data_IF_422294656967
#
_entry.id   IF_422294656967
#
_cell.length_a   1.000
_cell.length_b   1.000
_cell.length_c   1.000
_cell.angle_alpha   90.00
_cell.angle_beta   90.00
_cell.angle_gamma   90.00
#
_symmetry.space_group_name_H-M   'P 1'
#
loop_
_entity.id
_entity.type
_entity.pdbx_description
1 polymer ?
#
# COMPACT_ATOMS: atom_id res chain seq x y z
N UNK A 1 31.49 -50.97 66.35
CA UNK A 1 32.12 -51.30 64.78
C UNK A 1 31.87 -51.64 63.65
N UNK A 2 31.42 -51.26 62.33
CA UNK A 2 30.88 -49.58 62.21
C UNK A 2 29.88 -49.93 61.08
N UNK A 3 28.84 -49.08 61.76
CA UNK A 3 27.62 -48.65 60.89
C UNK A 3 27.87 -47.57 59.51
N UNK A 4 27.13 -48.60 58.51
CA UNK A 4 27.53 -47.60 57.01
C UNK A 4 25.96 -47.34 56.85
N UNK A 5 26.08 -45.85 56.42
CA UNK A 5 24.50 -45.08 56.96
C UNK A 5 23.89 -45.16 55.59
N UNK A 6 23.15 -45.10 55.63
CA UNK A 6 22.14 -44.54 54.26
C UNK A 6 21.94 -43.08 54.09
N UNK A 7 22.50 -42.30 53.36
CA UNK A 7 22.42 -41.02 52.94
C UNK A 7 21.47 -40.21 51.54
N UNK A 8 20.46 -40.24 52.39
CA UNK A 8 19.34 -39.91 51.00
C UNK A 8 19.60 -38.08 50.73
N UNK A 9 20.27 -38.07 49.97
CA UNK A 9 20.47 -37.08 48.79
C UNK A 9 19.19 -35.98 48.66
N UNK A 10 18.82 -35.66 49.83
CA UNK A 10 17.76 -35.01 49.43
C UNK A 10 17.60 -33.45 48.20
N UNK A 11 17.25 -33.58 46.92
CA UNK A 11 17.72 -32.63 46.19
C UNK A 11 16.99 -31.16 46.32
N UNK A 12 17.86 -30.26 46.47
CA UNK A 12 17.14 -28.99 46.43
C UNK A 12 17.00 -28.60 45.33
N UNK A 13 15.63 -27.27 45.45
CA UNK A 13 14.85 -26.71 44.30
C UNK A 13 15.67 -25.70 43.87
N UNK A 14 16.46 -25.49 42.39
CA UNK A 14 17.22 -24.50 42.34
C UNK A 14 16.48 -23.53 42.28
N UNK A 15 16.92 -22.21 42.18
CA UNK A 15 16.22 -21.01 42.28
C UNK A 15 15.55 -20.36 40.90
N UNK A 16 14.11 -20.29 41.45
CA UNK A 16 13.58 -20.59 39.80
C UNK A 16 14.28 -19.20 39.01
N UNK A 17 14.16 -19.48 37.90
CA UNK A 17 14.46 -18.49 36.79
C UNK A 17 13.04 -17.63 36.72
N UNK A 18 13.46 -16.17 36.89
CA UNK A 18 12.59 -15.27 36.63
C UNK A 18 11.90 -15.66 35.05
N UNK A 19 10.69 -15.39 35.05
CA UNK A 19 9.54 -15.09 33.92
C UNK A 19 10.41 -14.30 33.00
N UNK A 20 10.75 -13.94 31.88
CA UNK A 20 11.09 -13.15 30.39
C UNK A 20 9.70 -12.20 30.89
N UNK A 21 10.08 -10.96 30.41
CA UNK A 21 8.79 -9.83 30.99
C UNK A 21 8.38 -9.91 29.86
N UNK A 22 6.89 -9.06 30.35
CA UNK A 22 5.74 -8.73 29.18
C UNK A 22 6.51 -7.83 28.03
N UNK A 23 6.00 -8.45 26.90
CA UNK A 23 6.18 -7.74 25.48
C UNK A 23 5.68 -6.01 25.78
N UNK A 24 6.57 -5.35 25.07
CA UNK A 24 6.08 -4.25 25.33
C UNK A 24 5.70 -3.72 23.77
N UNK A 25 4.35 -2.84 24.31
CA UNK A 25 3.62 -2.47 22.99
C UNK A 25 4.68 -1.66 22.00
N UNK A 26 4.12 -1.65 20.60
CA UNK A 26 5.03 -0.65 19.63
C UNK A 26 5.05 0.88 20.11
N UNK A 27 3.59 1.04 20.87
CA UNK A 27 4.12 2.58 21.57
C UNK A 27 5.06 2.44 22.32
N UNK A 28 5.75 1.55 23.35
CA UNK A 28 6.63 1.75 24.16
C UNK A 28 8.11 0.95 23.80
N UNK A 29 7.83 0.80 22.78
CA UNK A 29 9.37 0.34 21.14
C UNK A 29 9.26 1.92 20.98
N UNK A 30 8.31 2.41 20.38
CA UNK A 30 8.54 4.02 19.88
C UNK A 30 9.06 5.10 20.82
N UNK A 31 8.74 4.84 21.99
CA UNK A 31 9.09 5.80 23.09
C UNK A 31 10.72 5.21 23.78
N UNK A 32 10.82 4.46 23.65
CA UNK A 32 12.36 3.46 23.97
C UNK A 32 13.52 3.75 23.04
N UNK A 33 13.70 3.63 21.79
CA UNK A 33 14.05 3.56 20.87
C UNK A 33 15.04 3.93 21.24
N UNK A 34 16.64 3.57 21.77
CA UNK A 34 18.23 4.10 22.39
C UNK A 34 18.19 4.68 20.53
N UNK A 35 18.64 5.89 20.73
CA UNK A 35 18.99 6.54 19.33
C UNK A 35 20.22 6.49 19.63
N UNK A 36 21.29 6.25 18.40
CA UNK A 36 22.66 6.64 18.45
C UNK A 36 23.32 7.38 19.17
N UNK A 37 23.78 8.08 20.67
CA UNK A 37 24.50 8.65 21.11
C UNK A 37 25.89 9.05 20.76
N UNK A 38 26.05 9.94 19.77
CA UNK A 38 27.46 10.29 19.24
C UNK A 38 27.77 10.64 20.63
N UNK A 39 29.11 10.38 20.79
CA UNK A 39 29.62 11.29 22.02
C UNK A 39 29.51 12.50 22.23
N UNK A 40 28.94 13.21 23.31
CA UNK A 40 29.16 14.85 23.45
C UNK A 40 30.84 14.95 23.54
N UNK A 41 30.97 15.51 22.09
CA UNK A 41 32.47 16.52 22.57
C UNK A 41 31.90 17.42 21.40
N UNK A 42 31.41 18.37 22.07
CA UNK A 42 31.84 20.34 21.56
C UNK A 42 30.81 20.52 20.19
N UNK A 43 30.24 21.16 20.66
CA UNK A 43 29.65 22.31 19.77
C UNK A 43 28.70 22.62 18.26
N UNK A 44 27.72 21.75 18.30
CA UNK A 44 26.77 21.13 17.15
C UNK A 44 24.96 21.08 17.79
N UNK A 45 24.94 22.16 17.86
CA UNK A 45 23.40 22.71 17.79
C UNK A 45 22.54 23.72 17.71
N UNK A 46 22.99 24.85 16.66
CA UNK A 46 22.21 25.79 16.28
C UNK A 46 21.71 25.52 14.88
N UNK A 47 21.17 24.24 14.67
CA UNK A 47 20.96 24.05 12.62
C UNK A 47 19.26 24.18 13.57
N UNK A 48 18.95 24.99 12.51
CA UNK A 48 17.63 25.94 12.47
C UNK A 48 16.98 25.53 11.53
N UNK A 49 15.73 25.06 11.20
CA UNK A 49 14.85 24.58 10.02
C UNK A 49 15.06 25.79 9.12
N UNK A 50 15.44 25.29 7.83
CA UNK A 50 15.50 26.36 6.34
C UNK A 50 14.09 26.89 6.04
N UNK A 51 12.81 25.93 6.61
CA UNK A 51 11.40 26.44 6.00
C UNK A 51 10.98 27.18 6.57
N UNK A 52 11.24 27.27 8.23
CA UNK A 52 10.30 27.85 9.31
C UNK A 52 11.28 28.54 10.31
N UNK A 53 12.78 29.00 9.95
CA UNK A 53 13.60 29.50 11.04
C UNK A 53 13.70 28.75 12.71
N UNK A 54 12.61 28.02 12.83
CA UNK A 54 13.04 27.43 14.12
C UNK A 54 14.26 26.50 14.46
N UNK A 55 14.78 26.61 15.48
CA UNK A 55 15.10 25.15 15.78
C UNK A 55 15.01 24.06 16.82
N UNK A 56 14.00 24.76 17.14
CA UNK A 56 12.76 23.74 17.69
C UNK A 56 12.67 22.59 17.32
N UNK A 57 12.18 20.98 17.94
CA UNK A 57 12.58 19.92 17.72
C UNK A 57 13.57 19.65 16.74
N UNK A 58 14.56 20.07 17.02
CA UNK A 58 15.79 19.63 17.17
C UNK A 58 15.81 18.15 16.54
N UNK A 59 15.07 17.18 16.98
CA UNK A 59 14.84 15.39 17.07
C UNK A 59 13.76 15.32 16.02
N UNK A 60 13.55 16.10 15.31
CA UNK A 60 12.62 15.81 13.97
C UNK A 60 13.41 16.91 12.61
N UNK A 61 14.60 17.15 13.02
CA UNK A 61 15.41 17.67 12.09
C UNK A 61 16.24 17.05 11.04
N UNK A 62 15.96 16.93 9.50
CA UNK A 62 16.61 16.36 8.63
C UNK A 62 17.83 17.35 8.09
N UNK A 63 19.29 16.49 7.65
CA UNK A 63 20.17 17.27 7.21
C UNK A 63 20.17 16.80 6.05
N UNK A 64 20.40 17.52 4.87
CA UNK A 64 20.43 17.46 3.60
C UNK A 64 22.11 17.18 3.16
N UNK A 65 22.23 15.68 2.45
CA UNK A 65 23.74 15.03 2.19
C UNK A 65 24.46 15.72 1.79
N UNK A 66 23.85 16.90 0.68
CA UNK A 66 24.69 17.60 -0.49
C UNK A 66 24.85 19.05 0.50
N UNK A 67 24.28 20.00 0.85
CA UNK A 67 24.18 21.40 1.32
C UNK A 67 23.90 21.37 2.98
N UNK A 68 24.07 20.08 3.60
CA UNK A 68 24.16 20.06 5.00
C UNK A 68 22.56 21.36 5.62
N UNK A 69 22.04 21.87 5.20
CA UNK A 69 20.41 22.33 5.71
C UNK A 69 20.29 21.59 6.52
N UNK A 70 19.27 22.00 7.02
CA UNK A 70 18.31 21.47 8.17
C UNK A 70 16.90 21.51 7.86
N UNK A 71 16.19 20.69 7.89
CA UNK A 71 14.62 20.97 7.49
C UNK A 71 14.15 20.11 8.81
N UNK A 72 12.57 20.52 9.35
CA UNK A 72 12.00 19.80 10.12
C UNK A 72 11.44 18.67 9.27
N UNK A 73 11.07 16.93 9.60
CA UNK A 73 10.56 16.54 8.80
C UNK A 73 9.00 16.69 8.31
N UNK A 74 8.44 17.76 8.78
CA UNK A 74 6.93 18.04 9.00
C UNK A 74 6.79 19.25 8.27
N UNK A 75 7.55 20.13 8.33
CA UNK A 75 8.40 21.10 7.06
C UNK A 75 8.36 20.66 5.86
N UNK A 76 8.98 19.64 5.30
CA UNK A 76 8.83 19.40 3.57
C UNK A 76 7.85 19.16 3.26
N UNK A 77 7.72 19.17 2.03
CA UNK A 77 6.81 19.44 1.39
C UNK A 77 7.34 17.99 -0.21
N UNK A 78 6.92 17.06 -0.30
CA UNK A 78 5.78 16.52 1.04
C UNK A 78 7.04 15.92 1.92
N UNK A 79 5.66 15.47 2.82
CA UNK A 79 5.77 15.74 4.45
C UNK A 79 6.64 14.55 4.50
N UNK A 80 8.23 14.12 4.83
CA UNK A 80 8.61 12.97 5.82
C UNK A 80 8.37 12.63 6.90
N UNK A 81 7.76 11.76 6.93
CA UNK A 81 6.98 11.09 8.18
C UNK A 81 8.27 10.31 8.83
N UNK A 82 9.45 9.77 8.61
CA UNK A 82 10.86 9.15 9.36
C UNK A 82 11.69 9.33 8.45
N UNK A 83 12.76 9.32 9.48
CA UNK A 83 14.18 9.52 8.97
C UNK A 83 14.61 8.44 7.79
N UNK A 84 14.69 9.03 6.38
CA UNK A 84 14.80 7.89 5.08
C UNK A 84 16.33 7.14 5.32
N UNK A 85 16.17 5.72 4.84
CA UNK A 85 17.57 4.97 4.87
C UNK A 85 18.39 5.52 3.83
N UNK A 86 19.49 5.94 4.37
CA UNK A 86 20.49 6.29 3.01
C UNK A 86 20.37 7.74 3.05
N UNK A 87 20.41 8.32 1.63
CA UNK A 87 21.22 9.68 1.59
C UNK A 87 19.87 10.61 1.19
N UNK A 88 19.63 11.73 1.58
CA UNK A 88 18.57 12.62 1.57
C UNK A 88 19.12 14.03 0.91
N UNK A 89 18.35 14.42 0.20
CA UNK A 89 18.55 15.33 -0.22
C UNK A 89 17.49 16.61 0.10
N UNK A 90 17.66 17.74 0.09
CA UNK A 90 16.87 18.61 0.37
C UNK A 90 15.96 18.96 -0.75
N UNK A 91 14.80 19.51 -0.77
CA UNK A 91 14.20 20.50 -1.69
C UNK A 91 14.79 21.06 -3.17
N UNK A 92 15.31 22.12 -2.42
CA UNK A 92 17.07 22.79 -3.76
C UNK A 92 18.13 21.87 -3.73
N UNK A 93 18.31 20.51 -3.52
CA UNK A 93 19.45 19.99 -3.84
C UNK A 93 18.93 18.57 -4.61
N UNK A 94 17.69 18.14 -4.48
CA UNK A 94 16.69 17.34 -4.94
C UNK A 94 16.13 18.02 -6.16
N UNK A 95 16.38 17.95 -6.96
CA UNK A 95 16.13 18.55 -8.31
C UNK A 95 14.49 18.27 -8.11
N UNK A 96 13.53 19.58 -7.62
CA UNK A 96 11.81 19.02 -6.80
C UNK A 96 10.92 19.20 -7.95
N UNK A 97 11.63 19.25 -9.86
CA UNK A 97 10.65 18.76 -10.49
C UNK A 97 11.32 17.01 -10.98
N UNK A 98 10.00 16.10 -10.87
CA UNK A 98 10.17 14.63 -11.66
C UNK A 98 10.46 15.45 -13.01
N UNK A 99 11.41 14.56 -13.36
CA UNK A 99 12.42 15.00 -14.82
C UNK A 99 11.45 15.11 -16.08
N UNK A 100 10.89 16.38 -16.88
CA UNK A 100 9.86 16.62 -17.49
C UNK A 100 9.36 15.24 -18.42
N UNK A 101 8.23 14.80 -18.25
CA UNK A 101 7.50 13.42 -18.44
C UNK A 101 8.68 12.89 -19.83
N UNK A 102 9.17 12.12 -19.38
CA UNK A 102 10.58 11.64 -20.66
C UNK A 102 9.37 10.38 -21.50
N UNK A 103 9.54 11.63 -22.91
CA UNK A 103 8.26 11.07 -23.72
C UNK A 103 9.04 9.38 -24.04
N UNK A 104 7.38 8.44 -23.32
CA UNK A 104 7.60 7.25 -23.61
C UNK A 104 6.95 7.36 -24.80
N UNK A 105 7.64 6.71 -25.77
CA UNK A 105 6.99 6.48 -27.24
C UNK A 105 6.07 5.22 -27.10
N UNK A 106 4.70 5.42 -27.76
CA UNK A 106 3.71 4.29 -27.67
C UNK A 106 4.28 2.90 -26.97
N UNK A 107 5.54 2.21 -27.78
CA UNK A 107 6.14 1.05 -28.13
C UNK A 107 6.59 1.05 -26.72
N UNK A 108 7.11 2.16 -26.07
CA UNK A 108 7.86 1.78 -24.84
C UNK A 108 6.88 1.80 -23.39
N UNK A 109 5.70 2.23 -24.01
CA UNK A 109 4.03 2.10 -22.92
C UNK A 109 4.13 0.64 -23.17
N UNK A 110 3.83 0.05 -23.86
CA UNK A 110 3.38 -0.91 -24.31
C UNK A 110 4.66 -2.35 -23.54
N UNK A 111 5.19 -1.91 -23.61
CA UNK A 111 6.75 -2.88 -23.16
C UNK A 111 6.47 -2.81 -21.70
N UNK A 112 6.47 -1.27 -21.38
CA UNK A 112 7.25 -1.26 -19.67
C UNK A 112 5.46 -2.20 -19.02
N UNK A 113 4.09 -1.97 -19.59
CA UNK A 113 3.06 -2.41 -18.99
C UNK A 113 2.94 -4.00 -19.29
N UNK A 114 4.12 -4.56 -20.14
CA UNK A 114 3.72 -6.33 -20.68
C UNK A 114 2.80 -6.21 -21.56
N UNK A 115 2.09 -5.22 -22.49
CA UNK A 115 0.52 -5.21 -23.21
C UNK A 115 0.44 -6.37 -24.30
N UNK A 116 -0.15 -6.76 -24.34
CA UNK A 116 -0.12 -7.67 -25.93
C UNK A 116 -0.55 -7.11 -27.24
N UNK A 117 0.05 -6.52 -28.42
CA UNK A 117 -0.77 -6.16 -29.06
C UNK A 117 -1.74 -7.40 -29.65
N UNK A 118 -2.72 -6.81 -29.62
CA UNK A 118 -3.88 -7.82 -30.60
C UNK A 118 -3.85 -7.30 -32.11
N UNK A 119 -3.91 -8.10 -32.57
CA UNK A 119 -3.69 -7.96 -34.05
C UNK A 119 -5.17 -7.92 -34.67
N UNK A 120 -6.01 -6.88 -35.54
CA UNK A 120 -6.85 -6.62 -35.38
C UNK A 120 -7.61 -7.31 -35.98
N UNK A 121 -7.72 -8.35 -35.52
CA UNK A 121 -8.71 -9.99 -36.57
C UNK A 121 -9.29 -11.37 -35.23
N UNK A 122 -9.15 -10.65 -34.29
CA UNK A 122 -9.80 -11.47 -33.17
C UNK A 122 -10.99 -10.60 -31.80
N UNK A 123 -11.74 -9.50 -32.46
CA UNK A 123 -12.41 -9.15 -31.81
C UNK A 123 -13.92 -9.58 -32.05
N UNK A 124 -14.44 -11.05 -31.22
CA UNK A 124 -15.78 -10.86 -30.56
C UNK A 124 -15.84 -10.56 -29.83
N UNK A 125 -16.79 -8.90 -30.25
CA UNK A 125 -17.04 -7.86 -29.26
C UNK A 125 -18.15 -8.61 -28.42
N UNK A 126 -18.29 -9.29 -27.21
CA UNK A 126 -19.25 -10.01 -25.96
C UNK A 126 -20.21 -8.41 -25.71
N UNK A 127 -21.14 -8.18 -26.67
CA UNK A 127 -21.56 -6.87 -26.37
C UNK A 127 -22.53 -7.10 -24.72
N UNK A 128 -22.72 -6.20 -24.30
CA UNK A 128 -23.61 -6.01 -22.65
C UNK A 128 -25.21 -6.14 -22.93
N UNK A 129 -25.64 -6.90 -24.37
CA UNK A 129 -26.96 -6.84 -24.21
C UNK A 129 -27.82 -7.73 -24.36
N UNK A 130 -27.16 -9.34 -23.53
CA UNK A 130 -27.55 -10.74 -23.28
C UNK A 130 -29.32 -10.34 -22.08
N UNK A 131 -29.57 -8.97 -21.95
CA UNK A 131 -30.62 -9.49 -20.59
C UNK A 131 -32.19 -9.35 -21.50
N UNK A 132 -32.33 -10.57 -22.24
CA UNK A 132 -33.97 -10.82 -22.22
C UNK A 132 -33.48 -12.13 -22.57
N UNK A 133 -33.64 -13.40 -21.89
CA UNK A 133 -35.49 -13.28 -21.31
C UNK A 133 -35.35 -14.36 -20.34
N UNK A 134 -35.34 -13.91 -19.03
CA UNK A 134 -36.22 -14.96 -17.84
C UNK A 134 -37.64 -15.06 -17.96
N UNK A 135 -37.89 -16.32 -18.22
CA UNK A 135 -39.39 -16.66 -18.03
C UNK A 135 -39.77 -16.13 -16.72
N UNK A 136 -41.09 -15.50 -16.48
CA UNK A 136 -42.20 -14.54 -15.33
C UNK A 136 -42.27 -16.43 -15.15
N UNK A 137 -41.53 -16.81 -13.86
CA UNK A 137 -41.94 -17.67 -12.63
C UNK A 137 -42.55 -16.44 -11.32
N UNK A 138 -43.94 -16.70 -11.30
CA UNK A 138 -44.86 -15.90 -10.56
C UNK A 138 -44.15 -16.61 -8.92
N UNK A 139 -43.46 -15.73 -7.98
CA UNK A 139 -42.89 -15.95 -6.61
C UNK A 139 -43.17 -15.15 -6.14
N UNK A 140 -43.32 -15.01 -5.28
CA UNK A 140 -43.95 -13.94 -4.01
C UNK A 140 -42.56 -13.02 -3.68
N UNK A 141 -43.18 -11.61 -3.74
CA UNK A 141 -42.01 -10.36 -3.86
C UNK A 141 -41.90 -10.58 -2.53
N UNK A 142 -40.23 -11.47 -2.31
CA UNK A 142 -39.51 -10.84 -1.19
C UNK A 142 -38.37 -10.13 -1.34
N UNK A 143 -38.53 -8.58 -0.64
CA UNK A 143 -37.58 -7.79 -0.56
C UNK A 143 -35.75 -8.11 -0.61
N UNK A 144 -35.58 -9.41 -1.43
CA UNK A 144 -34.38 -9.14 -1.68
C UNK A 144 -33.21 -7.90 -1.89
N UNK A 145 -32.70 -7.35 -0.59
CA UNK A 145 -31.55 -6.39 -0.78
C UNK A 145 -30.73 -6.16 -2.18
N UNK A 146 -30.91 -5.78 -2.74
CA UNK A 146 -29.61 -5.51 -3.66
C UNK A 146 -28.27 -5.71 -3.63
N UNK A 147 -27.51 -7.61 -3.91
CA UNK A 147 -26.41 -7.45 -3.71
C UNK A 147 -25.33 -6.61 -4.17
N UNK A 148 -25.06 -5.95 -3.58
CA UNK A 148 -23.55 -4.80 -3.65
C UNK A 148 -21.94 -6.00 -4.14
N UNK A 149 -22.46 -5.96 -5.82
CA UNK A 149 -21.22 -6.61 -6.19
C UNK A 149 -20.22 -6.03 -6.97
N UNK A 150 -18.65 -6.39 -6.78
CA UNK A 150 -17.97 -5.75 -7.72
C UNK A 150 -18.39 -5.33 -9.46
N UNK A 151 -18.27 -4.36 -9.95
CA UNK A 151 -18.49 -3.39 -10.91
C UNK A 151 -17.18 -3.55 -11.61
N UNK A 152 -17.19 -3.85 -12.74
CA UNK A 152 -15.84 -3.64 -13.70
C UNK A 152 -15.66 -1.94 -13.93
N UNK A 153 -14.39 -1.38 -14.14
CA UNK A 153 -13.96 -0.05 -14.63
C UNK A 153 -14.23 -0.08 -15.75
N UNK A 154 -14.36 1.44 -16.44
CA UNK A 154 -14.55 1.70 -17.69
C UNK A 154 -13.70 2.54 -18.31
N UNK A 155 -12.76 1.55 -19.11
CA UNK A 155 -11.50 2.64 -19.50
C UNK A 155 -12.08 3.39 -20.54
N UNK A 156 -11.41 4.51 -21.03
CA UNK A 156 -11.42 5.65 -21.87
C UNK A 156 -11.51 5.30 -22.91
N UNK A 157 -12.50 5.55 -23.85
CA UNK A 157 -12.79 4.96 -25.08
C UNK A 157 -11.80 5.64 -25.98
N UNK A 158 -11.09 6.86 -25.92
CA UNK A 158 -9.57 7.12 -26.44
C UNK A 158 -8.69 6.52 -26.29
N UNK A 159 -8.01 6.61 -27.21
CA UNK A 159 -6.60 5.32 -26.87
C UNK A 159 -6.07 6.77 -26.41
N UNK A 160 -6.00 7.78 -26.97
CA UNK A 160 -4.50 8.73 -26.48
C UNK A 160 -4.67 8.93 -25.22
N UNK A 161 -5.64 8.59 -24.72
CA UNK A 161 -5.85 9.35 -23.05
C UNK A 161 -5.80 7.90 -22.50
N UNK A 162 -6.03 6.96 -22.81
CA UNK A 162 -5.29 5.21 -22.05
C UNK A 162 -3.95 5.42 -22.55
N UNK A 163 -2.95 6.30 -23.28
CA UNK A 163 -1.57 5.69 -23.28
C UNK A 163 -1.36 7.51 -22.20
N UNK A 164 -2.11 8.18 -22.21
CA UNK A 164 -1.76 9.13 -21.19
C UNK A 164 -1.85 8.84 -19.76
N UNK A 165 -2.62 8.48 -19.25
CA UNK A 165 -3.22 7.39 -18.06
C UNK A 165 -2.03 6.53 -17.95
N UNK A 166 -1.54 5.80 -18.30
CA UNK A 166 -0.42 4.66 -18.63
C UNK A 166 1.11 5.34 -18.72
N UNK A 167 0.72 6.72 -19.13
CA UNK A 167 2.45 7.48 -19.46
C UNK A 167 2.20 7.80 -17.77
N UNK A 168 1.29 8.40 -17.21
CA UNK A 168 1.48 9.04 -16.11
C UNK A 168 1.79 8.22 -14.50
N UNK A 169 1.94 6.94 -14.85
CA UNK A 169 2.10 6.17 -13.93
C UNK A 169 3.44 5.33 -14.35
N UNK A 170 3.99 5.15 -15.25
CA UNK A 170 5.26 4.69 -16.17
C UNK A 170 6.29 5.63 -15.80
N UNK A 171 5.55 7.01 -15.50
CA UNK A 171 6.49 8.37 -15.38
C UNK A 171 6.98 8.13 -13.56
N UNK A 172 5.89 7.87 -12.53
CA UNK A 172 5.90 7.74 -11.68
C UNK A 172 6.43 7.14 -10.99
N UNK A 173 6.38 5.57 -11.76
CA UNK A 173 7.26 4.59 -11.21
C UNK A 173 8.87 4.63 -11.66
N UNK A 174 9.32 4.62 -12.55
CA UNK A 174 10.57 5.00 -12.88
C UNK A 174 11.11 6.31 -12.20
N UNK A 175 10.64 7.09 -11.58
CA UNK A 175 10.76 8.42 -11.13
C UNK A 175 11.20 7.79 -9.31
N UNK A 176 10.73 6.68 -9.20
CA UNK A 176 10.88 6.07 -7.68
C UNK A 176 11.94 4.75 -8.11
N UNK A 177 12.18 4.79 -9.17
CA UNK A 177 13.06 3.26 -9.72
C UNK A 177 12.50 2.09 -9.75
N UNK A 178 11.00 2.44 -9.75
CA UNK A 178 10.28 1.14 -9.76
C UNK A 178 10.22 0.31 -10.98
N UNK A 179 9.95 -1.30 -11.25
CA UNK A 179 9.56 -2.02 -12.00
C UNK A 179 7.62 -2.07 -11.49
N UNK A 180 7.39 -2.13 -12.71
CA UNK A 180 5.72 -2.53 -12.99
C UNK A 180 5.61 -3.62 -12.70
N UNK A 181 4.72 -3.93 -12.46
CA UNK A 181 4.00 -5.29 -11.68
C UNK A 181 2.47 -5.43 -11.36
N UNK A 182 1.25 -6.29 -11.53
CA UNK A 182 0.34 -6.19 -11.45
C UNK A 182 -0.23 -7.40 -10.86
N UNK A 183 0.82 -8.67 -10.50
CA UNK A 183 0.85 -9.20 -9.74
C UNK A 183 1.64 -9.45 -8.37
N UNK A 184 0.98 -10.15 -7.01
CA UNK A 184 1.88 -10.14 -6.29
C UNK A 184 3.20 -10.57 -6.40
N UNK A 185 4.44 -10.88 -6.19
CA UNK A 185 5.67 -10.82 -6.55
C UNK A 185 6.07 -11.59 -5.19
N UNK A 186 7.01 -12.94 -5.39
CA UNK A 186 7.25 -13.72 -4.48
C UNK A 186 9.10 -14.02 -4.66
N UNK A 187 10.21 -13.47 -4.06
CA UNK A 187 11.58 -13.74 -3.73
C UNK A 187 11.75 -14.79 -3.33
N UNK A 188 13.02 -15.54 -2.95
CA UNK A 188 13.41 -16.55 -2.49
C UNK A 188 14.00 -15.91 -0.96
N UNK A 189 14.53 -14.61 -0.72
CA UNK A 189 14.93 -14.02 0.14
C UNK A 189 13.70 -13.49 0.64
N UNK A 190 12.38 -13.78 0.39
CA UNK A 190 11.03 -12.46 0.89
C UNK A 190 10.34 -14.12 0.77
N UNK A 191 9.02 -13.46 1.45
CA UNK A 191 8.12 -14.97 1.73
C UNK A 191 7.78 -15.31 0.40
N UNK A 192 7.92 -16.91 0.76
CA UNK A 192 7.19 -17.56 -0.58
C UNK A 192 6.02 -17.87 -1.00
N UNK A 193 5.27 -17.74 -2.15
CA UNK A 193 3.75 -17.87 -2.71
C UNK A 193 2.96 -18.94 -1.17
N UNK A 194 3.62 -20.45 -0.89
CA UNK A 194 3.03 -21.28 -0.26
C UNK A 194 2.89 -20.55 1.52
N UNK A 195 3.12 -19.12 1.92
CA UNK A 195 3.08 -18.88 2.92
C UNK A 195 1.86 -18.20 3.18
N UNK A 196 1.48 -17.63 1.52
CA UNK A 196 0.21 -16.52 1.32
C UNK A 196 -1.46 -17.76 1.55
N UNK A 197 -1.41 -18.20 2.30
CA UNK A 197 -2.65 -18.79 2.62
C UNK A 197 -3.75 -18.14 3.34
N UNK A 198 -4.86 -17.74 2.74
CA UNK A 198 -5.88 -17.10 3.34
C UNK A 198 -6.80 -17.65 4.45
N UNK A 199 -6.27 -19.05 4.90
CA UNK A 199 -7.13 -19.84 5.62
C UNK A 199 -6.37 -19.94 7.16
N UNK A 200 -4.67 -19.16 6.98
CA UNK A 200 -4.07 -18.77 7.67
C UNK A 200 -4.57 -17.14 8.99
N UNK A 201 -5.66 -16.66 8.18
CA UNK A 201 -5.96 -15.18 8.72
C UNK A 201 -6.77 -15.28 9.82
N UNK A 202 -6.10 -14.81 11.07
CA UNK A 202 -6.55 -14.96 12.07
C UNK A 202 -8.37 -14.10 12.26
N UNK A 203 -9.08 -15.22 12.99
CA UNK A 203 -10.19 -14.62 12.46
C UNK A 203 -11.09 -15.16 11.12
N UNK A 204 -10.53 -15.38 10.51
CA UNK A 204 -10.39 -15.98 9.10
C UNK A 204 -10.71 -14.85 7.69
N UNK A 205 -10.81 -14.94 6.61
CA UNK A 205 -10.63 -14.09 5.49
C UNK A 205 -12.33 -14.08 4.83
N UNK A 206 -13.17 -13.47 4.58
CA UNK A 206 -13.78 -13.28 3.39
C UNK A 206 -13.71 -13.74 2.49
N UNK A 207 -14.53 -14.39 1.88
CA UNK A 207 -14.21 -15.30 0.15
C UNK A 207 -14.89 -14.26 -0.70
N UNK A 208 -14.01 -14.36 -1.88
CA UNK A 208 -14.78 -13.83 -2.79
C UNK A 208 -15.20 -14.05 -3.41
N UNK A 209 -17.20 -13.47 -3.58
CA UNK A 209 -17.94 -14.37 -4.36
C UNK A 209 -17.42 -15.01 -6.15
N UNK A 210 -18.28 -15.84 -6.70
CA UNK A 210 -17.25 -16.67 -7.91
C UNK A 210 -17.62 -15.28 -8.73
N UNK A 211 -18.93 -14.78 -8.97
CA UNK A 211 -19.45 -13.74 -10.14
C UNK A 211 -18.36 -12.44 -9.41
N UNK A 212 -17.73 -11.71 -8.68
CA UNK A 212 -16.86 -10.91 -8.21
C UNK A 212 -15.26 -11.27 -8.57
N UNK A 213 -15.10 -12.98 -8.18
CA UNK A 213 -13.75 -12.99 -9.45
C UNK A 213 -14.08 -13.12 -10.59
N UNK A 214 -15.24 -13.54 -11.37
CA UNK A 214 -14.68 -13.46 -12.39
C UNK A 214 -14.66 -11.78 -13.07
N UNK A 215 -15.39 -11.11 -12.68
CA UNK A 215 -15.52 -9.42 -12.71
C UNK A 215 -13.61 -8.98 -12.17
N UNK A 216 -13.24 -9.61 -10.98
CA UNK A 216 -11.35 -9.51 -11.18
C UNK A 216 -10.54 -9.75 -12.00
N UNK A 217 -10.98 -11.32 -12.94
CA UNK A 217 -10.10 -11.72 -14.02
C UNK A 217 -10.93 -11.21 -15.20
N UNK A 218 -11.74 -10.42 -15.58
CA UNK A 218 -12.06 -9.75 -16.50
C UNK A 218 -11.24 -7.80 -16.59
N UNK A 219 -11.24 -7.42 -15.40
CA UNK A 219 -10.36 -6.03 -14.94
C UNK A 219 -8.89 -6.53 -15.61
N UNK A 220 -8.11 -7.66 -14.92
CA UNK A 220 -7.09 -8.16 -15.24
C UNK A 220 -7.08 -8.37 -16.87
N UNK A 221 -7.64 -8.81 -17.01
CA UNK A 221 -7.84 -9.06 -19.17
C UNK A 221 -8.23 -7.96 -19.74
N UNK A 222 -8.75 -6.97 -19.13
CA UNK A 222 -8.88 -5.68 -19.59
C UNK A 222 -7.44 -4.78 -19.60
N UNK A 223 -6.69 -4.92 -18.49
CA UNK A 223 -5.29 -3.87 -18.14
C UNK A 223 -4.23 -4.98 -19.79
N UNK A 224 -4.39 -6.26 -19.11
CA UNK A 224 -2.93 -7.34 -20.20
C UNK A 224 -3.26 -6.74 -21.72
N UNK A 225 -4.23 -5.95 -21.99
CA UNK A 225 -4.83 -5.77 -23.73
C UNK A 225 -4.17 -4.09 -23.88
N UNK A 226 -3.89 -3.32 -22.52
CA UNK A 226 -4.12 -1.85 -22.49
C UNK A 226 -5.57 -1.09 -22.65
N UNK A 227 -6.48 -1.76 -21.34
CA UNK A 227 -7.67 -0.84 -21.22
C UNK A 227 -7.56 -1.03 -19.60
N UNK A 228 -6.70 -0.20 -18.79
CA UNK A 228 -6.54 0.33 -17.49
C UNK A 228 -7.81 1.27 -17.21
N UNK A 229 -8.03 1.19 -15.91
CA UNK A 229 -8.79 2.39 -15.55
C UNK A 229 -8.24 3.74 -15.75
N UNK A 230 -9.74 4.24 -15.56
CA UNK A 230 -9.04 6.00 -16.25
C UNK A 230 -8.68 6.60 -15.07
N UNK A 231 -7.53 6.62 -14.91
CA UNK A 231 -7.00 6.85 -13.63
C UNK A 231 -5.37 7.73 -14.04
N UNK A 232 -5.58 8.86 -13.71
CA UNK A 232 -4.26 9.50 -13.28
C UNK A 232 -3.46 9.63 -12.08
N UNK A 233 -1.78 9.51 -12.30
CA UNK A 233 -1.05 9.56 -11.21
C UNK A 233 -0.66 11.44 -11.48
N UNK A 234 -0.96 12.11 -10.21
CA UNK A 234 -0.56 13.65 -10.97
C UNK A 234 0.43 14.20 -9.66
N UNK A 235 1.56 14.72 -9.83
CA UNK A 235 2.53 15.26 -8.45
C UNK A 235 2.04 16.25 -8.02
N UNK A 236 1.63 16.61 -6.78
CA UNK A 236 1.07 17.11 -5.90
C UNK A 236 2.08 17.95 -4.95
N UNK A 237 2.33 19.02 -4.69
CA UNK A 237 3.61 20.22 -4.38
C UNK A 237 3.77 19.64 -2.60
N UNK A 238 2.07 19.30 -2.62
CA UNK A 238 1.93 18.97 -1.03
C UNK A 238 1.93 17.68 -0.63
N UNK A 239 1.46 16.92 -1.29
CA UNK A 239 1.21 15.08 -1.08
C UNK A 239 1.46 14.41 -1.54
N UNK A 240 2.64 14.94 -2.63
CA UNK A 240 3.74 13.75 -3.61
C UNK A 240 2.80 13.49 -4.82
N UNK A 241 3.08 11.94 -5.20
CA UNK A 241 2.15 11.40 -6.42
C UNK A 241 0.96 11.14 -5.66
N UNK A 242 0.10 11.61 -6.31
CA UNK A 242 -1.52 11.34 -6.41
C UNK A 242 -2.28 10.51 -7.08
N UNK A 243 -2.96 10.05 -6.61
CA UNK A 243 -4.27 9.43 -8.31
C UNK A 243 -5.33 9.81 -8.26
N UNK A 244 -6.01 10.54 -9.54
CA UNK A 244 -7.52 11.19 -9.50
C UNK A 244 -7.87 10.57 -11.05
N UNK A 245 -9.75 10.54 -10.97
CA UNK A 245 -9.93 9.74 -11.77
C UNK A 245 -9.64 10.98 -13.31
N UNK A 246 -9.28 10.52 -14.20
CA UNK A 246 -9.85 10.98 -15.52
C UNK A 246 -11.00 10.80 -16.49
N UNK A 247 -12.05 9.73 -15.22
CA UNK A 247 -13.27 9.96 -16.41
C UNK A 247 -14.12 9.48 -14.78
N UNK A 248 -15.64 9.52 -14.93
CA UNK A 248 -16.70 8.69 -14.11
C UNK A 248 -16.32 7.21 -13.33
N UNK A 249 -16.25 7.39 -12.18
CA UNK A 249 -16.13 5.87 -11.56
C UNK A 249 -17.35 5.98 -10.72
N UNK A 250 -17.62 4.62 -10.77
CA UNK A 250 -19.21 4.45 -10.11
C UNK A 250 -19.18 3.53 -8.93
N UNK A 251 -20.48 3.65 -7.64
CA UNK A 251 -20.07 2.49 -6.69
C UNK A 251 -19.92 1.20 -7.08
N UNK A 252 -18.68 0.84 -6.36
CA UNK A 252 -18.58 -0.81 -6.22
C UNK A 252 -17.93 -1.13 -7.34
N UNK A 253 -17.43 0.27 -8.18
CA UNK A 253 -15.94 0.08 -9.08
C UNK A 253 -14.93 -0.40 -8.61
N UNK A 254 -14.47 -2.30 -9.09
CA UNK A 254 -13.04 -1.92 -8.65
C UNK A 254 -11.85 -1.18 -9.22
N UNK A 255 -11.40 -0.41 -8.68
CA UNK A 255 -10.33 0.77 -8.91
C UNK A 255 -9.03 -0.51 -9.60
N UNK A 256 -8.42 -1.58 -8.15
CA UNK A 256 -7.59 -1.76 -8.68
C UNK A 256 -6.61 -2.95 -7.61
N UNK A 257 -6.13 -3.87 -7.67
CA UNK A 257 -5.26 -4.77 -6.65
C UNK A 257 -4.26 -3.68 -5.98
N UNK A 258 -4.23 -3.36 -4.71
CA UNK A 258 -2.74 -4.00 -4.12
C UNK A 258 -1.37 -4.91 -4.46
N UNK A 259 -0.29 -4.34 -5.41
CA UNK A 259 0.63 -4.86 -5.85
C UNK A 259 2.24 -4.57 -5.11
N UNK A 260 2.39 -5.77 -4.96
CA UNK A 260 4.20 -5.50 -4.40
C UNK A 260 4.89 -6.65 -4.14
N UNK A 261 5.73 -6.86 -3.51
CA UNK A 261 6.71 -7.81 -3.05
C UNK A 261 5.97 -8.67 -1.80
N UNK A 262 5.62 -10.13 -1.47
CA UNK A 262 5.01 -10.56 -0.61
C UNK A 262 6.59 -10.68 0.00
N UNK A 263 6.56 -10.33 1.79
CA UNK A 263 7.51 -10.40 2.91
C UNK A 263 6.50 -10.85 4.23
N UNK A 264 7.43 -11.08 5.20
CA UNK A 264 7.09 -11.26 6.35
C UNK A 264 6.91 -10.12 7.09
N UNK A 265 6.08 -9.69 8.21
CA UNK A 265 5.75 -8.47 8.78
C UNK A 265 7.65 -7.89 9.69
N UNK A 266 7.74 -9.51 10.33
CA UNK A 266 9.36 -9.38 11.09
C UNK A 266 10.27 -9.11 10.46
N UNK A 267 10.59 -9.00 9.15
CA UNK A 267 11.45 -8.78 8.00
C UNK A 267 11.28 -7.10 7.83
N UNK A 268 9.87 -6.46 8.26
CA UNK A 268 10.12 -4.97 7.86
C UNK A 268 9.97 -4.02 8.77
N UNK A 269 10.48 -4.63 10.07
CA UNK A 269 10.07 -3.31 11.33
C UNK A 269 11.13 -2.55 10.79
N UNK A 270 12.83 -2.69 10.51
CA UNK A 270 13.05 -1.27 10.51
C UNK A 270 13.13 -0.60 8.89
N UNK A 271 12.08 -1.24 8.16
CA UNK A 271 11.83 -0.46 6.77
C UNK A 271 11.13 0.62 6.55
N UNK A 272 12.08 1.98 5.59
CA UNK A 272 11.15 3.33 5.46
C UNK A 272 9.95 3.36 4.67
N UNK A 273 10.02 2.07 3.86
CA UNK A 273 8.66 2.33 2.87
C UNK A 273 7.12 2.84 3.59
N UNK A 274 7.22 3.93 3.19
CA UNK A 274 5.83 4.76 3.31
C UNK A 274 4.61 4.12 2.84
N UNK A 275 5.02 2.60 1.70
CA UNK A 275 3.43 2.47 0.98
C UNK A 275 3.28 0.87 1.45
N UNK A 276 3.83 0.63 2.44
CA UNK A 276 3.51 -1.25 3.27
C UNK A 276 2.07 -1.13 3.07
N UNK A 277 1.78 -2.41 2.85
CA UNK A 277 -0.01 -2.94 2.99
C UNK A 277 0.22 -4.36 3.82
N UNK A 278 -0.64 -4.11 4.37
CA UNK A 278 -0.97 -5.60 5.17
C UNK A 278 -1.58 -6.53 3.90
N UNK A 279 -0.96 -7.73 4.48
CA UNK A 279 -1.78 -9.08 3.16
C UNK A 279 -2.58 -9.74 4.29
N UNK A 280 -1.58 -10.65 5.16
CA UNK A 280 -2.45 -11.69 5.87
C UNK A 280 -1.66 -11.25 7.64
N UNK A 281 -3.09 -11.59 8.35
CA UNK A 281 -2.50 -11.49 9.76
C UNK A 281 -3.08 -13.14 10.43
N UNK A 282 -1.37 -13.50 10.58
CA UNK A 282 -1.88 -14.48 11.26
C UNK A 282 -2.27 -14.75 12.88
N UNK A 283 -2.36 -15.53 13.38
CA UNK A 283 -2.63 -16.14 15.00
C UNK A 283 -1.21 -15.68 15.06
N UNK A 284 0.42 -16.25 14.53
CA UNK A 284 1.29 -16.30 15.08
C UNK A 284 2.40 -15.21 13.97
N UNK A 285 2.69 -13.81 14.78
CA UNK A 285 3.04 -12.58 14.08
C UNK A 285 4.37 -13.38 13.25
N UNK A 286 4.66 -14.00 13.49
CA UNK A 286 6.18 -14.42 12.51
C UNK A 286 5.97 -14.65 11.15
N UNK A 287 4.19 -15.11 11.38
CA UNK A 287 4.19 -15.62 10.10
C UNK A 287 3.15 -14.51 8.71
N UNK A 288 2.80 -13.48 9.51
CA UNK A 288 2.26 -12.36 9.13
C UNK A 288 2.82 -11.73 7.74
N UNK A 289 1.89 -11.51 6.58
CA UNK A 289 2.48 -11.13 5.70
C UNK A 289 2.24 -9.08 5.17
N UNK A 290 2.98 -8.79 4.55
CA UNK A 290 2.98 -7.33 3.97
C UNK A 290 3.33 -7.54 2.75
N UNK A 291 2.70 -6.52 1.69
CA UNK A 291 2.85 -6.46 0.68
C UNK A 291 3.65 -5.11 0.92
N UNK A 292 5.18 -5.03 -0.07
CA UNK A 292 6.20 -4.03 0.20
C UNK A 292 6.55 -3.66 -1.74
N UNK A 293 5.57 -2.34 -1.53
CA UNK A 293 6.00 -1.95 -2.98
C UNK A 293 6.75 -0.73 -3.51
N UNK A 294 8.38 -1.28 -2.72
CA UNK A 294 9.10 -0.57 -3.42
C UNK A 294 10.43 -1.26 -4.20
N UNK A 295 10.25 -1.81 -4.95
CA UNK A 295 10.86 -2.36 -5.69
C UNK A 295 9.69 -2.44 -7.19
N UNK A 296 8.96 -2.89 -6.71
CA UNK A 296 7.98 -3.44 -8.04
C UNK A 296 6.58 -3.17 -7.20
N UNK A 297 5.55 -2.51 -8.06
CA UNK A 297 3.97 -2.09 -7.84
C UNK A 297 3.57 -1.83 -9.07
N UNK A 298 2.33 -1.30 -8.83
CA UNK A 298 1.21 -0.90 -9.61
C UNK A 298 0.59 0.38 -8.85
N UNK A 299 -0.20 1.16 -9.69
CA UNK A 299 -0.73 2.38 -9.16
C UNK A 299 -1.20 2.57 -7.43
N UNK A 300 -1.70 1.18 -7.37
CA UNK A 300 -2.33 1.18 -6.37
C UNK A 300 -1.37 1.94 -4.89
N UNK A 301 -0.08 1.91 -5.22
CA UNK A 301 1.01 2.70 -3.62
C UNK A 301 0.88 3.88 -3.91
N UNK A 302 -0.05 4.73 -5.05
CA UNK A 302 0.06 6.20 -4.94
C UNK A 302 -1.23 6.77 -4.30
N UNK A 303 -2.48 5.84 -4.22
CA UNK A 303 -3.32 6.62 -3.88
C UNK A 303 -3.40 6.62 -2.23
N UNK A 304 -3.74 7.57 -1.87
CA UNK A 304 -3.48 8.59 -0.85
C UNK A 304 -4.31 8.09 0.53
N UNK A 305 -3.81 8.13 1.73
CA UNK A 305 -4.41 8.11 2.37
C UNK A 305 -5.57 9.16 3.15
N UNK A 306 -6.84 8.85 4.15
CA UNK A 306 -7.30 10.12 5.18
C UNK A 306 -6.50 10.42 6.00
N UNK A 307 -6.60 11.58 6.63
CA UNK A 307 -6.24 11.86 8.36
C UNK A 307 -7.26 11.57 8.93
N UNK A 308 -6.76 10.90 9.87
CA UNK A 308 -7.39 10.17 10.63
C UNK A 308 -8.74 11.04 11.64
N UNK A 309 -8.02 11.56 11.84
CA UNK A 309 -8.25 12.68 13.06
C UNK A 309 -8.73 14.13 13.04
N UNK A 310 -9.20 14.70 11.37
CA UNK A 310 -10.26 15.23 11.06
C UNK A 310 -11.15 14.84 10.34
N UNK A 311 -12.37 15.30 11.08
CA UNK A 311 -14.14 15.13 10.81
C UNK A 311 -14.06 15.26 8.87
N UNK A 312 -13.43 16.66 9.13
CA UNK A 312 -13.48 16.90 7.63
C UNK A 312 -12.63 16.03 6.23
N UNK A 313 -11.54 15.35 6.93
CA UNK A 313 -10.54 15.02 6.17
C UNK A 313 -11.05 13.18 6.15
N UNK A 314 -11.96 12.96 7.02
CA UNK A 314 -12.55 11.23 6.59
C UNK A 314 -13.43 11.73 5.56
N UNK A 315 -14.26 12.91 5.13
CA UNK A 315 -15.04 12.85 4.19
C UNK A 315 -14.61 12.90 2.79
N UNK A 316 -13.09 12.80 2.73
CA UNK A 316 -12.16 12.50 1.49
C UNK A 316 -12.67 11.08 0.91
N UNK A 317 -12.79 10.81 1.60
CA UNK A 317 -12.74 9.04 1.54
C UNK A 317 -13.99 8.65 0.75
N UNK A 318 -13.69 7.82 -0.26
CA UNK A 318 -13.96 7.44 -1.70
C UNK A 318 -13.73 6.18 -2.11
N UNK A 319 -12.87 5.74 -1.33
CA UNK A 319 -12.33 4.24 -1.93
C UNK A 319 -12.21 3.36 -0.45
N UNK A 320 -13.09 2.34 -0.47
CA UNK A 320 -11.90 1.36 0.55
C UNK A 320 -11.08 0.26 -0.08
N UNK A 321 -10.21 -0.03 1.13
CA UNK A 321 -9.00 -0.87 0.92
C UNK A 321 -9.55 -1.97 1.46
N UNK A 322 -10.17 -3.53 1.11
CA UNK A 322 -10.59 -5.20 1.70
C UNK A 322 -10.22 -5.86 0.95
N UNK A 323 -9.36 -6.68 1.97
CA UNK A 323 -8.83 -7.97 2.14
C UNK A 323 -9.78 -9.03 1.65
N UNK A 324 -9.41 -10.02 0.77
CA UNK A 324 -10.32 -11.07 0.22
C UNK A 324 -9.78 -12.26 0.30
N UNK A 325 -10.17 -13.64 0.27
CA UNK A 325 -9.68 -15.23 0.14
C UNK A 325 -10.45 -15.01 -1.75
N UNK A 326 -8.96 -15.32 -2.42
CA UNK A 326 -9.12 -15.79 -3.59
C UNK A 326 -8.62 -16.86 -4.27
N UNK A 327 -9.36 -17.94 -4.19
CA UNK A 327 -8.54 -19.31 -4.65
C UNK A 327 -7.58 -19.58 -3.45
N UNK A 328 -8.06 -19.65 -2.60
CA UNK A 328 -7.05 -19.52 -1.47
C UNK A 328 -6.11 -18.95 -0.41
N UNK A 329 -5.87 -17.79 -1.77
CA UNK A 329 -4.60 -16.75 -1.16
C UNK A 329 -5.28 -15.10 -1.06
N UNK A 330 -4.47 -14.87 0.31
CA UNK A 330 -5.14 -13.63 0.26
C UNK A 330 -4.58 -11.99 -1.14
N UNK A 331 -5.70 -11.42 -1.49
CA UNK A 331 -5.87 -10.40 -2.46
C UNK A 331 -6.16 -9.20 -1.51
N UNK A 332 -5.75 -7.93 -1.78
CA UNK A 332 -5.98 -6.83 -1.29
C UNK A 332 -6.30 -5.86 -2.04
N UNK A 333 -8.14 -5.66 -2.20
CA UNK A 333 -8.29 -4.94 -3.41
C UNK A 333 -8.78 -3.36 -3.07
N UNK A 334 -8.88 -2.34 -3.62
CA UNK A 334 -9.19 -1.00 -3.71
C UNK A 334 -10.52 -0.92 -4.62
N UNK A 335 -11.93 -0.49 -4.02
CA UNK A 335 -12.92 -0.65 -4.55
C UNK A 335 -13.73 0.75 -4.13
N UNK A 336 -14.36 1.47 -4.64
CA UNK A 336 -14.94 2.61 -4.98
C UNK A 336 -16.19 2.67 -4.09
N UNK A 337 -16.46 3.37 -2.74
CA UNK A 337 -17.88 3.26 -1.77
C UNK A 337 -19.06 4.16 -2.25
N UNK A 338 -18.45 5.38 -3.23
CA UNK A 338 -19.54 6.01 -3.98
C UNK A 338 -19.41 6.10 -5.62
N UNK A 339 -20.44 7.25 -6.06
CA UNK A 339 -19.83 7.54 -7.57
C UNK A 339 -18.53 8.76 -7.11
N UNK A 340 -17.33 8.64 -8.34
CA UNK A 340 -16.37 9.57 -8.52
C UNK A 340 -16.43 10.12 -9.73
N UNK A 341 -16.50 11.84 -9.67
CA UNK A 341 -16.43 12.27 -10.63
C UNK A 341 -15.06 12.16 -11.34
N UNK A 342 -14.75 12.79 -12.80
CA UNK A 342 -13.63 13.49 -13.25
C UNK A 342 -12.61 14.35 -12.51
N UNK A 343 -11.61 14.32 -12.20
CA UNK A 343 -10.60 15.28 -11.69
C UNK A 343 -10.54 15.30 -10.06
N UNK A 344 -11.46 14.08 -9.62
CA UNK A 344 -11.94 13.62 -7.93
C UNK A 344 -10.44 12.77 -7.65
N UNK A 345 -9.64 13.45 -6.81
CA UNK A 345 -8.77 12.71 -6.12
C UNK A 345 -9.47 11.85 -4.99
N UNK A 346 -8.31 10.40 -5.21
CA UNK A 346 -8.93 9.53 -4.45
C UNK A 346 -8.11 9.13 -3.42
N UNK A 347 -9.26 8.95 -2.29
CA UNK A 347 -8.14 8.55 -1.05
C UNK A 347 -9.23 7.42 -0.18
N UNK A 348 -8.83 6.44 0.43
CA UNK A 348 -8.94 5.68 1.41
C UNK A 348 -8.60 5.42 2.38
N UNK A 349 -8.93 4.65 3.42
CA UNK A 349 -8.46 4.65 4.77
C UNK A 349 -7.43 3.88 4.84
N UNK A 350 -6.03 4.18 5.39
CA UNK A 350 -4.91 3.64 5.36
C UNK A 350 -4.95 2.91 6.61
N UNK A 351 -5.48 2.84 7.94
CA UNK A 351 -5.91 2.50 9.16
C UNK A 351 -7.54 1.65 9.24
N UNK A 352 -7.80 0.94 7.49
CA UNK A 352 -9.00 0.61 7.77
C UNK A 352 -8.98 -0.59 8.47
N UNK A 353 -7.95 -1.12 8.92
CA UNK A 353 -8.16 -2.73 10.05
C UNK A 353 -7.47 -2.56 10.86
N UNK A 354 -5.73 -2.03 10.92
CA UNK A 354 -4.46 -1.52 11.85
C UNK A 354 -4.64 -0.11 12.04
N UNK A 355 -4.21 0.44 12.98
CA UNK A 355 -4.01 1.29 12.99
C UNK A 355 -3.17 1.91 12.94
N UNK A 356 -1.53 1.58 12.76
CA UNK A 356 -0.25 1.35 12.18
C UNK A 356 0.01 2.48 11.67
N UNK A 357 -0.35 3.29 10.72
CA UNK A 357 -0.11 4.29 9.90
C UNK A 357 -0.52 5.77 10.29
N UNK A 358 0.72 6.42 10.92
CA UNK A 358 0.91 7.70 11.77
C UNK A 358 -0.57 8.75 10.22
N UNK A 359 -1.64 9.21 10.45
CA UNK A 359 -2.18 10.37 9.52
C UNK A 359 -2.10 10.84 9.83
N UNK A 360 -1.68 11.74 10.99
CA UNK A 360 -2.31 12.83 11.97
C UNK A 360 -1.69 14.65 11.18
N UNK A 361 -0.43 13.89 10.29
CA UNK A 361 -0.30 15.05 8.99
C UNK A 361 -0.66 15.01 7.72
N UNK A 362 -1.35 14.56 7.54
CA UNK A 362 -1.82 14.22 5.81
C UNK A 362 -2.76 15.39 5.51
N UNK A 363 -2.91 15.65 4.85
CA UNK A 363 -4.02 16.81 3.88
C UNK A 363 -5.27 16.87 4.07
#
# INVERSE_FOLDING_TARGET
MADTESSSASIQPSPSRRRPKKYRSIKDIINNAKYAVVPDDEDYSDAVCDQCGSGDRDHQLLLCDKCDKAYHMLCLRPIVVRVPIGPWFCPACSSQQPPPLKSFSQTKIFDFFKIKKCTASSVKRISPQDSRRRKRRTCPIVHHKKRRRLLPYTPSNDTDKRLEQMRSLACALTSLNMEYSDDLTYSFDMAPRGANMSSFENGGMQVLSKEDTETLEYCRAMLKRGECAPLLVVFDSCEGYTVEADGVIKDMTLITEYIGDVDYIKNRQLDDCDSMMTLLLASDPSKSLVICPDKRGNIARFINGINNFSSEAKKKQNLKCVRYSVNGECRVLLVATRDIAKGERLYYDYNGYEHEYPTHHFV
#
